data_IF_800851659220
#
_entry.id   IF_800851659220
#
_cell.length_a   1.000
_cell.length_b   1.000
_cell.length_c   1.000
_cell.angle_alpha   90.00
_cell.angle_beta   90.00
_cell.angle_gamma   90.00
#
_symmetry.space_group_name_H-M   'P 1'
#
loop_
_entity.id
_entity.type
_entity.pdbx_description
1 polymer ?
#
# COMPACT_ATOMS: atom_id res chain seq x y z
N UNK A 1 -59.64 11.77 -2.26
CA UNK A 1 -58.60 11.10 -2.79
C UNK A 1 -56.65 11.81 -2.40
N UNK A 2 -56.73 12.56 -1.35
CA UNK A 2 -55.10 13.27 -0.56
C UNK A 2 -55.03 12.23 -0.04
N UNK A 3 -55.56 11.40 0.90
CA UNK A 3 -54.98 9.84 1.40
C UNK A 3 -53.81 9.14 0.63
N UNK A 4 -54.25 8.53 -0.07
CA UNK A 4 -53.97 7.77 -1.23
C UNK A 4 -52.36 8.14 -1.82
N UNK A 5 -52.45 9.10 -2.16
CA UNK A 5 -51.56 9.76 -2.94
C UNK A 5 -49.91 10.17 -1.66
N UNK A 6 -50.54 10.32 -0.77
CA UNK A 6 -49.32 10.67 0.54
C UNK A 6 -49.14 9.64 1.01
N UNK A 7 -50.22 8.10 0.79
CA UNK A 7 -49.18 6.63 1.41
C UNK A 7 -48.21 6.07 0.22
N UNK A 8 -48.71 6.68 -1.49
CA UNK A 8 -47.47 6.05 -2.18
C UNK A 8 -46.59 6.88 -2.36
N UNK A 9 -46.73 8.45 -2.32
CA UNK A 9 -45.34 9.04 -2.17
C UNK A 9 -44.90 8.86 -0.59
N UNK A 10 -45.39 8.01 0.27
CA UNK A 10 -44.63 8.03 1.57
C UNK A 10 -43.70 6.56 1.47
N UNK A 11 -44.39 5.49 0.58
CA UNK A 11 -44.00 4.04 0.50
C UNK A 11 -43.04 3.96 -0.91
N UNK A 12 -42.69 5.02 -1.97
CA UNK A 12 -41.92 5.46 -3.22
C UNK A 12 -40.66 6.23 -2.13
N UNK A 13 -40.97 7.05 -1.36
CA UNK A 13 -39.55 8.08 -0.70
C UNK A 13 -39.37 6.54 0.31
N UNK A 14 -39.88 5.87 0.99
CA UNK A 14 -38.71 4.65 2.18
C UNK A 14 -38.13 3.79 1.19
N UNK A 15 -38.95 3.56 -0.06
CA UNK A 15 -38.60 2.42 -1.09
C UNK A 15 -36.97 2.82 -1.30
N UNK A 16 -37.17 4.29 -2.03
CA UNK A 16 -36.01 4.97 -2.68
C UNK A 16 -34.61 4.90 -1.24
N UNK A 17 -35.21 5.60 0.46
CA UNK A 17 -34.18 5.67 1.54
C UNK A 17 -33.65 4.27 1.29
N UNK A 18 -34.46 3.15 1.27
CA UNK A 18 -34.18 1.96 1.64
C UNK A 18 -33.40 1.40 0.27
N UNK A 19 -33.49 1.39 -0.94
CA UNK A 19 -32.66 1.12 -2.28
C UNK A 19 -31.24 2.66 -1.58
N UNK A 20 -30.79 3.34 -1.16
CA UNK A 20 -29.91 4.26 -1.07
C UNK A 20 -28.94 3.57 0.45
N UNK A 21 -29.80 2.99 0.93
CA UNK A 21 -29.17 2.17 2.33
C UNK A 21 -28.30 0.83 1.66
N UNK A 22 -28.99 0.25 0.91
CA UNK A 22 -28.14 -0.76 0.04
C UNK A 22 -27.29 -0.79 -1.06
N UNK A 23 -26.61 0.24 -1.31
CA UNK A 23 -25.67 0.80 -2.21
C UNK A 23 -24.91 1.64 -1.13
N UNK A 24 -24.71 1.11 -0.07
CA UNK A 24 -23.27 1.21 0.77
C UNK A 24 -22.26 0.57 -0.52
N UNK A 25 -20.95 1.16 -0.66
CA UNK A 25 -20.18 1.22 -1.67
C UNK A 25 -19.35 -0.22 -0.99
N UNK A 26 -19.29 -1.87 -1.73
CA UNK A 26 -18.58 -2.24 -1.06
C UNK A 26 -16.86 -2.15 -1.63
N UNK A 27 -16.38 -0.77 -1.19
CA UNK A 27 -15.04 0.04 -0.84
C UNK A 27 -14.26 -0.61 0.30
N UNK A 28 -14.58 -2.43 0.51
CA UNK A 28 -13.53 -2.60 1.41
C UNK A 28 -12.39 -3.40 0.48
N UNK A 29 -11.35 -2.79 1.02
CA UNK A 29 -10.26 -3.00 -0.01
C UNK A 29 -9.71 -2.50 -1.52
N UNK A 30 -9.52 -1.18 -1.19
CA UNK A 30 -9.05 -0.61 -3.02
C UNK A 30 -7.33 -1.31 -2.25
N UNK A 31 -6.39 -2.35 -2.11
CA UNK A 31 -5.70 -2.85 -1.79
C UNK A 31 -4.86 -2.15 -3.41
N UNK A 32 -3.91 -1.35 -3.30
CA UNK A 32 -3.07 -0.89 -4.28
C UNK A 32 -2.09 -2.38 -4.88
N UNK A 33 -2.12 -3.25 -3.94
CA UNK A 33 -1.20 -4.51 -4.62
C UNK A 33 -2.11 -5.62 -3.62
N UNK A 34 -2.45 -6.43 -4.54
CA UNK A 34 -3.12 -8.01 -3.72
C UNK A 34 -1.74 -8.42 -2.97
N UNK A 35 -2.20 -9.74 -2.23
CA UNK A 35 -1.43 -10.35 -1.96
C UNK A 35 -0.66 -11.28 -2.67
N UNK A 36 0.47 -10.96 -2.09
CA UNK A 36 1.80 -11.36 -3.42
C UNK A 36 2.94 -12.76 -2.03
N UNK A 37 3.49 -13.92 -2.89
CA UNK A 37 4.67 -14.11 -1.95
C UNK A 37 5.49 -13.56 -2.01
N UNK A 38 6.80 -13.39 -1.18
CA UNK A 38 7.91 -12.98 -0.99
C UNK A 38 8.45 -13.77 -1.87
N UNK A 39 10.05 -13.19 -2.88
CA UNK A 39 11.00 -13.95 -3.26
C UNK A 39 12.14 -14.04 -2.84
N UNK A 40 12.83 -14.86 -3.27
CA UNK A 40 14.38 -15.30 -2.85
C UNK A 40 15.23 -14.59 -4.50
N UNK A 41 16.40 -14.22 -4.27
CA UNK A 41 17.10 -13.97 -5.61
C UNK A 41 16.75 -14.66 -6.73
N UNK A 42 16.78 -16.08 -6.25
CA UNK A 42 16.63 -17.00 -7.44
C UNK A 42 15.10 -17.30 -7.61
N UNK A 43 14.59 -16.26 -7.08
CA UNK A 43 13.09 -16.61 -7.71
C UNK A 43 11.91 -18.04 -6.77
N UNK A 44 12.38 -18.68 -5.50
CA UNK A 44 11.76 -19.04 -4.57
C UNK A 44 10.99 -18.78 -3.85
N UNK A 45 9.70 -19.21 -3.73
CA UNK A 45 8.63 -18.90 -2.68
C UNK A 45 9.71 -18.45 -0.84
N UNK A 46 9.62 -17.56 -0.47
CA UNK A 46 9.68 -17.80 0.57
C UNK A 46 8.77 -17.44 1.32
N UNK A 47 8.19 -18.52 2.46
CA UNK A 47 7.03 -18.42 3.54
C UNK A 47 7.71 -18.95 4.88
N UNK A 48 7.44 -17.56 5.45
CA UNK A 48 7.49 -17.50 6.77
C UNK A 48 6.99 -18.30 7.59
N UNK A 49 5.28 -18.57 7.18
CA UNK A 49 4.30 -19.59 8.31
C UNK A 49 4.70 -20.88 8.04
N UNK A 50 5.62 -21.48 7.46
CA UNK A 50 5.48 -23.06 7.27
C UNK A 50 7.42 -23.18 7.18
N UNK A 51 8.37 -22.13 7.24
CA UNK A 51 9.57 -22.33 7.54
C UNK A 51 10.22 -21.96 6.36
N UNK A 52 9.12 -22.45 4.88
CA UNK A 52 10.31 -22.51 3.86
C UNK A 52 10.97 -21.30 3.10
N UNK A 53 12.23 -21.45 2.81
CA UNK A 53 12.77 -20.39 3.13
C UNK A 53 12.98 -19.09 3.67
N UNK A 54 12.68 -19.24 4.83
CA UNK A 54 12.49 -18.04 5.92
C UNK A 54 13.64 -17.48 6.22
N UNK A 55 15.02 -18.17 6.08
CA UNK A 55 16.05 -17.77 6.54
C UNK A 55 17.06 -16.89 5.52
N UNK A 56 16.40 -17.01 4.51
CA UNK A 56 16.91 -16.34 3.00
C UNK A 56 16.42 -15.29 2.97
N UNK A 57 17.29 -13.92 2.36
CA UNK A 57 17.11 -12.60 1.77
C UNK A 57 16.04 -12.56 1.17
N UNK A 58 15.08 -11.44 0.95
CA UNK A 58 14.00 -11.18 -0.13
C UNK A 58 14.39 -10.78 -1.38
N UNK A 59 14.02 -10.38 -2.30
CA UNK A 59 14.36 -10.15 -3.54
C UNK A 59 13.93 -8.97 -4.00
N UNK A 60 13.96 -7.76 -3.60
CA UNK A 60 12.77 -6.57 -4.02
C UNK A 60 12.42 -6.87 -5.78
N UNK A 61 13.55 -7.37 -6.56
CA UNK A 61 13.94 -7.38 -7.79
C UNK A 61 12.33 -8.84 -8.74
N UNK A 62 12.87 -9.89 -7.61
CA UNK A 62 12.18 -10.87 -8.01
C UNK A 62 10.35 -10.48 -7.84
N UNK A 63 10.38 -10.42 -6.24
CA UNK A 63 8.95 -10.21 -5.84
C UNK A 63 7.84 -8.80 -6.38
N UNK A 64 9.16 -7.51 -6.64
CA UNK A 64 7.72 -6.45 -7.16
C UNK A 64 8.00 -6.42 -8.53
N UNK A 65 9.15 -6.55 -9.09
CA UNK A 65 9.15 -6.63 -10.74
C UNK A 65 8.69 -7.29 -11.51
N UNK A 66 7.77 -8.24 -11.20
CA UNK A 66 6.35 -8.85 -11.80
C UNK A 66 5.58 -7.67 -12.12
N UNK A 67 5.39 -7.05 -11.27
CA UNK A 67 4.36 -5.88 -11.44
C UNK A 67 4.49 -4.72 -11.71
N UNK A 68 5.87 -4.14 -11.03
CA UNK A 68 6.38 -3.11 -11.18
C UNK A 68 7.62 -2.59 -12.37
N UNK A 69 8.14 -1.63 -12.74
CA UNK A 69 9.37 -1.62 -13.52
C UNK A 69 10.59 -1.43 -12.22
N UNK A 70 11.59 -2.43 -11.91
CA UNK A 70 12.41 -2.51 -10.89
C UNK A 70 12.84 -1.04 -11.00
N UNK A 71 13.44 -0.48 -11.86
CA UNK A 71 14.82 0.64 -11.52
C UNK A 71 13.86 1.74 -11.54
N UNK A 72 12.43 1.72 -11.60
CA UNK A 72 11.49 3.27 -11.17
C UNK A 72 11.21 3.26 -9.51
N UNK A 73 10.81 1.71 -9.34
CA UNK A 73 10.27 1.65 -7.88
C UNK A 73 11.58 1.70 -6.80
N UNK A 74 12.94 1.38 -6.99
CA UNK A 74 13.84 1.57 -6.37
C UNK A 74 14.19 3.15 -6.07
N UNK A 75 13.98 3.97 -6.98
CA UNK A 75 14.06 5.45 -6.95
C UNK A 75 13.30 5.95 -5.66
N UNK A 76 12.42 5.33 -5.39
CA UNK A 76 11.41 5.81 -4.32
C UNK A 76 12.32 6.35 -3.01
N UNK A 77 11.46 7.00 -2.03
CA UNK A 77 12.42 7.48 -0.84
C UNK A 77 12.20 5.99 -0.08
N UNK A 78 11.12 5.19 -0.04
CA UNK A 78 11.72 3.91 1.31
C UNK A 78 12.80 3.15 0.27
N UNK A 79 13.25 2.63 -0.86
CA UNK A 79 14.88 2.28 -1.17
C UNK A 79 15.54 3.37 -0.70
N UNK A 80 15.85 4.38 -0.88
CA UNK A 80 16.71 5.11 -1.42
C UNK A 80 17.25 6.14 0.09
N UNK A 81 15.98 5.85 1.00
CA UNK A 81 16.38 6.55 2.32
C UNK A 81 17.14 7.82 1.82
N UNK A 82 16.39 8.68 0.90
CA UNK A 82 17.59 9.88 0.54
C UNK A 82 19.06 10.02 0.04
N UNK A 83 19.32 8.71 0.33
CA UNK A 83 20.44 8.71 -0.59
C UNK A 83 21.12 9.76 -2.14
N UNK A 84 20.34 10.06 -2.69
CA UNK A 84 20.41 11.43 -3.73
C UNK A 84 20.34 12.81 -3.16
N UNK A 85 20.20 12.83 -1.78
CA UNK A 85 20.61 14.30 -1.28
C UNK A 85 21.66 14.53 -0.21
N UNK A 86 22.43 13.12 -0.31
CA UNK A 86 23.58 13.50 0.97
C UNK A 86 24.29 14.29 0.90
N UNK A 87 24.99 15.12 2.31
CA UNK A 87 25.62 16.15 2.05
C UNK A 87 26.24 16.02 3.69
N UNK A 88 27.62 16.38 3.57
CA UNK A 88 28.58 16.51 4.89
C UNK A 88 27.58 17.33 6.10
N UNK A 89 27.19 18.20 5.19
CA UNK A 89 26.29 19.70 6.01
C UNK A 89 25.07 19.88 6.63
N UNK A 90 24.65 18.42 6.07
CA UNK A 90 23.28 18.00 6.19
C UNK A 90 22.29 18.49 8.09
N UNK A 91 23.36 18.34 8.66
CA UNK A 91 22.88 18.53 10.16
C UNK A 91 23.90 19.02 10.97
N UNK A 92 23.63 20.39 10.84
CA UNK A 92 24.72 20.86 12.16
C UNK A 92 24.91 20.27 13.40
N UNK A 93 23.57 19.50 13.93
CA UNK A 93 23.84 19.52 15.28
C UNK A 93 23.94 17.60 15.38
N UNK A 94 23.37 17.29 14.55
CA UNK A 94 24.12 15.44 14.09
C UNK A 94 24.93 15.35 12.69
N UNK A 95 26.27 15.58 12.89
CA UNK A 95 26.90 15.51 11.91
C UNK A 95 26.95 13.99 11.09
N UNK A 96 26.98 13.30 12.10
CA UNK A 96 26.51 11.61 11.11
C UNK A 96 25.13 11.43 10.45
N UNK A 97 24.51 12.31 10.42
CA UNK A 97 23.26 12.51 9.68
C UNK A 97 23.71 13.25 8.68
N UNK A 98 23.39 12.98 7.21
CA UNK A 98 23.50 12.72 6.38
C UNK A 98 22.24 13.11 5.20
N UNK A 99 21.48 12.20 5.44
CA UNK A 99 20.06 12.39 4.39
C UNK A 99 18.98 12.82 4.84
N UNK A 100 18.28 13.11 4.40
CA UNK A 100 16.41 12.68 5.38
C UNK A 100 16.19 10.92 5.90
N UNK A 101 16.36 10.44 5.18
CA UNK A 101 16.32 8.49 5.86
C UNK A 101 17.11 8.15 6.69
N UNK A 102 18.42 9.38 7.54
CA UNK A 102 19.21 9.16 8.48
C UNK A 102 20.42 8.21 7.77
N UNK A 103 20.93 8.43 6.96
CA UNK A 103 22.13 7.70 5.93
C UNK A 103 23.22 8.31 7.13
N UNK A 104 24.45 7.70 7.42
CA UNK A 104 25.88 7.68 8.05
C UNK A 104 24.78 7.54 9.57
N UNK A 105 24.24 7.52 10.16
CA UNK A 105 23.89 7.09 11.58
C UNK A 105 24.16 5.95 11.62
N UNK A 106 24.99 5.59 12.75
CA UNK A 106 25.70 4.29 12.71
C UNK A 106 25.17 4.15 14.63
#
# INVERSE_FOLDING_TARGET
MEAKRYGILGGVLAATAWLLLLSAPADAANRKCPPFHLKTEDGKIINPLTGENADQPYSPRQTCGPCHNYDEITKGFHFQQGWDKIKDTYSKDKPWVLSDGMVGKM
#
